data_IF_865828169315
#
_entry.id   IF_865828169315
#
_cell.length_a   1.000
_cell.length_b   1.000
_cell.length_c   1.000
_cell.angle_alpha   90.00
_cell.angle_beta   90.00
_cell.angle_gamma   90.00
#
_symmetry.space_group_name_H-M   'P 1'
#
loop_
_entity.id
_entity.type
_entity.pdbx_description
1 polymer ?
#
# COMPACT_ATOMS: atom_id res chain seq x y z
N UNK A 1 -50.99 7.48 28.94
CA UNK A 1 -50.12 6.18 29.45
C UNK A 1 -48.92 6.98 28.30
N UNK A 2 -48.03 7.88 28.63
CA UNK A 2 -47.32 8.09 27.69
C UNK A 2 -46.20 7.19 27.95
N UNK A 3 -45.87 6.50 27.14
CA UNK A 3 -44.12 5.21 27.12
C UNK A 3 -43.00 6.24 27.13
N UNK A 4 -42.28 6.99 28.38
CA UNK A 4 -41.21 7.75 27.92
C UNK A 4 -39.40 7.30 28.20
N UNK A 5 -39.83 6.34 28.14
CA UNK A 5 -38.83 5.64 28.10
C UNK A 5 -38.30 3.97 27.61
N UNK A 6 -37.62 3.79 26.62
CA UNK A 6 -37.80 3.03 25.28
C UNK A 6 -36.30 2.65 25.28
N UNK A 7 -35.88 1.92 26.47
CA UNK A 7 -34.08 1.65 25.88
C UNK A 7 -34.13 0.48 25.25
N UNK A 8 -33.29 1.08 23.86
CA UNK A 8 -32.79 -0.25 23.44
C UNK A 8 -31.95 -1.11 23.75
N UNK A 9 -32.15 -2.46 23.50
CA UNK A 9 -30.86 -3.18 24.07
C UNK A 9 -30.68 -4.18 22.57
N UNK A 10 -29.53 -3.30 22.35
CA UNK A 10 -28.34 -4.00 21.43
C UNK A 10 -28.21 -5.80 21.64
N UNK A 11 -28.35 -6.45 20.85
CA UNK A 11 -27.29 -7.65 20.52
C UNK A 11 -26.52 -7.79 19.95
N UNK A 12 -25.19 -8.70 20.21
CA UNK A 12 -23.85 -8.54 19.05
C UNK A 12 -23.59 -6.98 18.45
N UNK A 13 -22.23 -7.31 17.33
CA UNK A 13 -21.64 -6.13 17.17
C UNK A 13 -22.07 -5.44 16.41
N UNK A 14 -22.68 -3.81 16.30
CA UNK A 14 -23.33 -3.30 15.09
C UNK A 14 -22.37 -3.24 13.93
N UNK A 15 -22.94 -3.87 12.67
CA UNK A 15 -21.88 -3.80 11.48
C UNK A 15 -20.93 -2.32 11.31
N UNK A 16 -19.49 -2.68 11.47
CA UNK A 16 -19.17 -1.13 10.63
C UNK A 16 -19.43 -0.55 9.71
N UNK A 17 -19.11 0.68 9.93
CA UNK A 17 -19.34 2.02 8.78
C UNK A 17 -18.88 1.16 7.43
N UNK A 18 -19.65 1.16 6.37
CA UNK A 18 -19.55 1.02 5.09
C UNK A 18 -18.20 1.79 4.21
N UNK A 19 -17.57 1.39 3.87
CA UNK A 19 -16.77 2.04 3.03
C UNK A 19 -17.31 2.60 1.68
N UNK A 20 -16.67 3.71 0.95
CA UNK A 20 -16.75 4.02 -0.14
C UNK A 20 -17.00 2.80 -1.86
N UNK A 21 -17.59 3.24 -2.36
CA UNK A 21 -17.30 2.39 -3.53
C UNK A 21 -15.85 2.63 -4.21
N UNK A 22 -15.75 1.13 -4.26
CA UNK A 22 -14.23 1.10 -4.42
C UNK A 22 -14.38 0.85 -6.44
N UNK A 23 -13.92 1.59 -7.41
CA UNK A 23 -14.12 0.97 -8.84
C UNK A 23 -12.63 0.53 -9.26
N UNK A 24 -13.45 -0.76 -10.55
CA UNK A 24 -12.30 -1.14 -10.80
C UNK A 24 -13.14 -1.33 -12.53
N UNK A 25 -12.16 -1.26 -13.68
CA UNK A 25 -12.64 -1.31 -14.71
C UNK A 25 -11.45 -2.89 -15.41
N UNK A 26 -11.81 -4.00 -16.11
CA UNK A 26 -11.88 -5.11 -16.35
C UNK A 26 -11.95 -4.82 -17.69
N UNK A 27 -10.98 -4.91 -18.57
CA UNK A 27 -10.90 -5.07 -19.68
C UNK A 27 -11.04 -6.42 -20.78
N UNK A 28 -11.99 -6.93 -21.52
CA UNK A 28 -11.47 -7.70 -22.29
C UNK A 28 -11.06 -7.75 -23.97
N UNK A 29 -10.79 -7.81 -24.62
CA UNK A 29 -9.43 -7.63 -25.57
C UNK A 29 -9.94 -8.22 -26.48
N UNK A 30 -10.41 -7.85 -27.73
CA UNK A 30 -10.50 -9.07 -28.91
C UNK A 30 -12.11 -9.68 -28.56
N UNK A 31 -13.04 -9.67 -27.45
CA UNK A 31 -14.15 -9.87 -27.42
C UNK A 31 -15.34 -10.97 -28.32
N UNK A 32 -15.22 -10.40 -29.18
CA UNK A 32 -16.00 -10.97 -30.88
C UNK A 32 -15.53 -11.89 -31.57
N UNK A 33 -14.25 -12.04 -31.07
CA UNK A 33 -13.35 -13.51 -31.53
C UNK A 33 -13.38 -14.51 -30.16
N UNK A 34 -13.46 -14.49 -29.08
CA UNK A 34 -14.06 -15.44 -27.90
C UNK A 34 -14.79 -16.09 -28.23
N UNK A 35 -14.29 -17.88 -27.87
CA UNK A 35 -15.29 -18.64 -27.65
C UNK A 35 -16.78 -18.76 -27.50
N UNK A 36 -17.79 -18.96 -28.11
CA UNK A 36 -18.78 -19.01 -27.72
C UNK A 36 -19.56 -20.49 -27.15
N UNK A 37 -18.71 -21.62 -27.28
CA UNK A 37 -19.46 -22.58 -27.05
C UNK A 37 -19.78 -22.32 -25.50
N UNK A 38 -20.65 -23.18 -24.94
CA UNK A 38 -21.38 -22.93 -24.10
C UNK A 38 -20.51 -23.13 -22.42
N UNK A 39 -20.51 -22.87 -21.44
CA UNK A 39 -19.83 -22.99 -20.39
C UNK A 39 -18.31 -22.56 -20.41
N UNK A 40 -17.49 -22.55 -21.59
CA UNK A 40 -16.17 -21.62 -22.14
C UNK A 40 -16.08 -20.31 -21.33
N UNK A 41 -15.30 -20.45 -20.03
CA UNK A 41 -15.02 -18.97 -19.38
C UNK A 41 -13.72 -18.47 -20.25
N UNK A 42 -13.69 -16.93 -20.09
CA UNK A 42 -12.77 -16.57 -20.12
C UNK A 42 -12.20 -15.87 -18.86
N UNK A 43 -11.50 -15.89 -17.88
CA UNK A 43 -11.21 -14.94 -17.03
C UNK A 43 -10.19 -13.86 -17.11
N UNK A 44 -10.46 -12.60 -16.17
CA UNK A 44 -9.75 -11.91 -15.97
C UNK A 44 -8.38 -11.97 -15.12
N UNK A 45 -6.99 -11.66 -15.62
CA UNK A 45 -6.06 -11.24 -14.27
C UNK A 45 -6.89 -10.85 -12.92
N UNK A 46 -6.22 -11.63 -12.05
CA UNK A 46 -6.58 -10.97 -10.58
C UNK A 46 -6.33 -9.67 -10.17
N UNK A 47 -7.26 -8.77 -9.28
CA UNK A 47 -7.13 -7.54 -9.35
C UNK A 47 -6.94 -7.60 -7.61
N UNK A 48 -6.37 -6.58 -6.72
CA UNK A 48 -6.90 -6.71 -5.23
C UNK A 48 -7.72 -5.28 -5.33
N UNK A 49 -8.84 -5.35 -4.05
CA UNK A 49 -9.55 -4.62 -3.39
C UNK A 49 -9.99 -5.18 -2.38
N UNK A 50 -10.29 -4.03 -0.51
CA UNK A 50 -10.13 -4.74 0.13
C UNK A 50 -9.60 -5.34 1.04
N UNK A 51 -8.31 -5.46 0.28
CA UNK A 51 -7.30 -6.73 1.32
C UNK A 51 -7.40 -8.20 0.72
N UNK A 52 -8.29 -8.18 -0.73
CA UNK A 52 -8.79 -9.70 -1.13
C UNK A 52 -8.23 -9.55 -2.69
N UNK A 53 -7.72 -10.44 -3.08
CA UNK A 53 -7.65 -10.77 -4.55
C UNK A 53 -8.96 -11.17 -5.35
N UNK A 54 -9.67 -10.55 -6.24
CA UNK A 54 -10.68 -10.47 -7.09
C UNK A 54 -10.63 -11.21 -8.71
N UNK A 55 -11.41 -11.87 -9.20
CA UNK A 55 -10.72 -12.07 -10.62
C UNK A 55 -12.85 -11.99 -10.74
N UNK A 56 -13.07 -11.66 -12.61
CA UNK A 56 -14.21 -11.36 -12.94
C UNK A 56 -13.97 -12.51 -14.22
N UNK A 57 -15.12 -13.43 -14.62
CA UNK A 57 -15.51 -14.82 -15.45
C UNK A 57 -15.86 -14.06 -16.19
N UNK A 58 -16.18 -14.12 -17.34
CA UNK A 58 -17.04 -14.01 -18.73
C UNK A 58 -17.42 -15.14 -19.29
N UNK A 59 -18.64 -15.81 -19.88
CA UNK A 59 -18.96 -16.92 -20.53
C UNK A 59 -19.84 -15.86 -21.26
N UNK A 60 -18.62 -15.93 -23.05
CA UNK A 60 -18.73 -15.20 -24.19
C UNK A 60 -20.34 -15.65 -24.66
N UNK A 61 -20.47 -16.93 -24.56
CA UNK A 61 -21.51 -18.50 -25.11
C UNK A 61 -22.98 -18.66 -23.85
N UNK A 62 -22.43 -18.16 -22.64
CA UNK A 62 -23.44 -18.56 -21.79
C UNK A 62 -22.83 -19.82 -20.59
N UNK A 63 -23.08 -19.73 -19.89
CA UNK A 63 -23.18 -20.58 -18.75
C UNK A 63 -23.98 -21.95 -18.69
N UNK A 64 -24.14 -22.70 -17.92
CA UNK A 64 -25.11 -23.69 -17.98
C UNK A 64 -26.54 -23.52 -18.14
N UNK A 65 -26.65 -22.29 -17.07
CA UNK A 65 -27.82 -22.28 -17.20
C UNK A 65 -28.37 -21.07 -17.75
N UNK A 66 -27.64 -20.65 -18.52
CA UNK A 66 -27.91 -19.44 -19.42
C UNK A 66 -28.89 -19.74 -20.88
N UNK A 67 -29.57 -18.46 -21.12
CA UNK A 67 -30.73 -18.35 -22.45
C UNK A 67 -29.28 -18.75 -23.49
N UNK A 68 -29.63 -19.23 -24.53
CA UNK A 68 -29.64 -19.04 -25.76
C UNK A 68 -28.81 -17.50 -25.89
N UNK A 69 -28.06 -17.61 -26.78
CA UNK A 69 -27.16 -16.08 -27.02
C UNK A 69 -27.05 -15.59 -25.72
N UNK A 70 -27.36 -15.50 -25.01
CA UNK A 70 -26.57 -14.57 -23.26
C UNK A 70 -25.43 -14.95 -23.44
N UNK A 71 -24.97 -13.85 -22.77
CA UNK A 71 -23.73 -13.59 -22.23
C UNK A 71 -23.92 -13.76 -20.33
N UNK A 72 -22.87 -14.52 -19.80
CA UNK A 72 -22.87 -14.60 -18.46
C UNK A 72 -21.52 -13.86 -18.06
N UNK A 73 -21.73 -13.17 -16.83
CA UNK A 73 -20.59 -12.56 -15.97
C UNK A 73 -20.51 -12.55 -14.50
N UNK A 74 -19.73 -13.31 -14.22
CA UNK A 74 -19.55 -13.75 -12.92
C UNK A 74 -18.09 -13.02 -12.09
N UNK A 75 -18.08 -12.58 -10.91
CA UNK A 75 -17.06 -11.87 -9.99
C UNK A 75 -16.75 -13.17 -8.66
N UNK A 76 -15.39 -13.74 -8.82
CA UNK A 76 -14.72 -14.44 -7.58
C UNK A 76 -14.24 -13.46 -6.83
N UNK A 77 -13.77 -14.66 -5.74
CA UNK A 77 -12.60 -13.78 -4.26
C UNK A 77 -11.17 -14.92 -4.67
N UNK A 78 -10.66 -14.84 -4.99
CA UNK A 78 -9.30 -15.75 -5.14
C UNK A 78 -8.14 -15.84 -3.55
N UNK A 79 -8.65 -15.23 -2.50
CA UNK A 79 -8.10 -15.11 -1.26
C UNK A 79 -8.59 -16.10 -0.52
N UNK A 80 -7.77 -17.11 0.49
CA UNK A 80 -8.65 -18.01 1.12
C UNK A 80 -9.22 -17.30 1.87
N UNK A 81 -9.28 -15.94 2.56
CA UNK A 81 -10.38 -15.84 3.37
C UNK A 81 -11.65 -15.44 2.66
N UNK A 82 -12.46 -15.48 3.34
CA UNK A 82 -14.01 -15.29 3.01
C UNK A 82 -14.29 -13.92 3.21
N UNK A 83 -15.02 -13.01 2.23
CA UNK A 83 -15.74 -11.60 2.34
C UNK A 83 -17.10 -11.04 2.21
N UNK A 84 -17.43 -10.01 2.87
CA UNK A 84 -19.08 -9.77 2.90
C UNK A 84 -18.51 -8.60 2.26
N UNK A 85 -18.96 -8.41 1.03
CA UNK A 85 -18.87 -7.20 0.17
C UNK A 85 -20.40 -6.95 -0.57
N UNK A 86 -20.77 -5.96 -1.14
CA UNK A 86 -21.68 -5.34 -1.75
C UNK A 86 -21.19 -5.16 -3.21
N UNK A 87 -21.75 -5.96 -4.29
CA UNK A 87 -20.78 -5.53 -6.04
C UNK A 87 -21.94 -4.75 -6.62
N UNK A 88 -21.35 -4.57 -7.74
CA UNK A 88 -22.41 -4.20 -8.93
C UNK A 88 -21.06 -4.22 -10.15
N UNK A 89 -21.65 -5.03 -11.18
CA UNK A 89 -21.10 -5.36 -12.37
C UNK A 89 -21.77 -3.98 -13.73
N UNK A 90 -20.91 -3.34 -13.55
CA UNK A 90 -22.06 -2.46 -14.78
C UNK A 90 -21.11 -2.59 -15.97
N UNK A 91 -21.78 -2.21 -17.25
CA UNK A 91 -21.63 -2.48 -18.95
C UNK A 91 -22.03 -1.25 -19.62
N UNK A 92 -21.36 -0.16 -19.55
CA UNK A 92 -21.79 0.85 -20.21
C UNK A 92 -21.06 1.02 -21.61
N UNK A 93 -22.20 2.09 -22.40
CA UNK A 93 -21.83 2.41 -24.22
C UNK A 93 -20.58 3.19 -24.17
N UNK A 94 -19.66 2.69 -24.51
CA UNK A 94 -18.71 3.55 -25.24
C UNK A 94 -18.30 5.12 -25.14
N UNK A 95 -19.30 5.23 -26.16
CA UNK A 95 -19.66 6.77 -26.75
C UNK A 95 -20.83 7.65 -26.28
N UNK A 96 -21.80 6.73 -25.74
CA UNK A 96 -23.41 7.44 -25.32
C UNK A 96 -23.52 7.08 -23.62
N UNK A 97 -23.24 8.29 -23.36
CA UNK A 97 -24.05 8.45 -21.56
C UNK A 97 -25.42 8.07 -21.66
N UNK A 98 -26.37 7.98 -23.09
CA UNK A 98 -27.51 7.86 -22.54
C UNK A 98 -28.34 7.00 -23.00
N UNK A 99 -27.05 5.81 -23.14
CA UNK A 99 -27.18 4.63 -24.06
C UNK A 99 -27.38 3.76 -22.54
N UNK A 100 -28.55 2.41 -22.85
CA UNK A 100 -28.68 1.33 -21.68
C UNK A 100 -27.48 0.79 -20.69
N UNK A 101 -27.40 0.90 -19.63
CA UNK A 101 -26.25 0.66 -19.18
C UNK A 101 -26.96 -0.52 -18.79
N UNK A 102 -26.72 -1.55 -18.85
CA UNK A 102 -26.52 -2.94 -17.86
C UNK A 102 -26.14 -2.88 -16.98
N UNK A 103 -26.85 -2.83 -15.72
CA UNK A 103 -26.38 -2.89 -14.02
C UNK A 103 -26.87 -4.10 -13.03
N UNK A 104 -25.88 -5.25 -13.59
CA UNK A 104 -26.00 -6.32 -12.17
C UNK A 104 -25.74 -5.69 -10.73
N UNK A 105 -26.59 -6.21 -10.04
CA UNK A 105 -26.43 -5.58 -8.29
C UNK A 105 -26.67 -6.15 -7.56
N UNK A 106 -25.87 -6.80 -6.05
CA UNK A 106 -26.84 -7.53 -5.18
C UNK A 106 -28.35 -7.07 -4.46
N UNK A 107 -28.78 -7.86 -4.55
CA UNK A 107 -30.26 -7.41 -4.65
C UNK A 107 -31.22 -6.70 -3.52
N UNK A 108 -30.37 -7.02 -1.98
CA UNK A 108 -30.67 -6.01 -1.13
C UNK A 108 -29.45 -6.03 -0.38
N UNK A 109 -28.67 -7.13 -0.03
CA UNK A 109 -28.19 -7.48 1.08
C UNK A 109 -25.95 -7.65 0.46
N UNK A 110 -25.45 -7.61 1.20
CA UNK A 110 -23.81 -8.05 1.01
C UNK A 110 -23.70 -9.57 0.60
N UNK A 111 -23.55 -9.95 -0.27
CA UNK A 111 -23.11 -11.33 -0.87
C UNK A 111 -21.17 -11.91 0.20
N UNK A 112 -21.53 -12.73 0.65
CA UNK A 112 -20.42 -12.91 1.26
C UNK A 112 -19.62 -14.19 -0.14
N UNK A 113 -18.38 -13.59 -0.84
CA UNK A 113 -17.58 -14.09 -1.29
C UNK A 113 -16.73 -15.03 -0.54
N UNK A 114 -17.05 -16.09 -0.75
CA UNK A 114 -16.38 -17.61 -0.24
C UNK A 114 -14.44 -17.46 -0.50
N UNK A 115 -13.89 -18.10 0.17
CA UNK A 115 -12.38 -18.16 -0.02
C UNK A 115 -11.86 -19.17 -0.77
N UNK A 116 -10.96 -18.96 -1.52
CA UNK A 116 -10.30 -20.16 -2.48
C UNK A 116 -11.16 -20.56 -3.32
N UNK A 117 -11.93 -19.80 -4.16
CA UNK A 117 -12.71 -19.78 -5.72
C UNK A 117 -14.10 -20.58 -5.19
N UNK A 118 -14.59 -20.78 -4.40
CA UNK A 118 -15.64 -22.03 -3.56
C UNK A 118 -16.45 -21.12 -4.11
N UNK A 119 -17.21 -20.05 -4.54
CA UNK A 119 -18.46 -19.69 -5.25
C UNK A 119 -17.92 -18.34 -5.75
N UNK A 120 -19.34 -17.83 -6.21
CA UNK A 120 -18.94 -16.88 -7.45
C UNK A 120 -20.42 -15.82 -7.28
N UNK A 121 -20.49 -14.89 -7.44
CA UNK A 121 -21.84 -13.82 -7.88
C UNK A 121 -21.42 -13.42 -9.05
N UNK A 122 -22.82 -13.13 -9.47
CA UNK A 122 -22.93 -12.83 -11.08
C UNK A 122 -24.03 -12.99 -11.48
N UNK A 123 -24.64 -12.96 -13.45
CA UNK A 123 -25.95 -12.88 -13.82
C UNK A 123 -25.65 -14.18 -15.02
N UNK A 124 -25.90 -15.26 -15.04
CA UNK A 124 -26.11 -16.28 -16.44
C UNK A 124 -26.41 -15.19 -17.28
N UNK A 125 -27.65 -14.38 -17.22
CA UNK A 125 -27.99 -13.54 -18.64
C UNK A 125 -28.09 -12.53 -18.55
N UNK A 126 -26.55 -11.72 -18.27
CA UNK A 126 -26.16 -10.43 -18.41
C UNK A 126 -26.90 -9.67 -19.47
N UNK A 127 -26.79 -10.31 -20.90
CA UNK A 127 -27.63 -9.36 -22.02
C UNK A 127 -26.74 -10.15 -22.72
N UNK A 128 -27.58 -10.27 -24.75
CA UNK A 128 -27.87 -10.81 -25.39
C UNK A 128 -25.60 -10.65 -25.91
N UNK A 129 -25.48 -11.72 -26.64
CA UNK A 129 -24.24 -11.00 -27.18
C UNK A 129 -24.16 -10.35 -28.26
N UNK A 130 -25.03 -10.67 -29.23
CA UNK A 130 -25.21 -9.16 -30.11
C UNK A 130 -25.62 -8.12 -29.78
N UNK A 131 -26.19 -7.20 -28.64
CA UNK A 131 -26.14 -6.45 -28.12
C UNK A 131 -24.71 -6.14 -27.73
N UNK A 132 -24.32 -6.94 -26.94
CA UNK A 132 -22.71 -6.45 -26.31
C UNK A 132 -21.40 -6.18 -27.27
N UNK A 133 -21.78 -6.57 -28.66
CA UNK A 133 -20.85 -6.67 -29.58
C UNK A 133 -21.40 -5.34 -29.95
N UNK A 134 -22.34 -3.83 -30.10
CA UNK A 134 -22.81 -2.87 -30.13
C UNK A 134 -21.70 -1.89 -28.94
N UNK A 135 -21.46 -2.64 -27.41
CA UNK A 135 -20.69 -1.87 -26.29
C UNK A 135 -19.29 -1.63 -26.41
N UNK A 136 -18.44 -2.65 -27.64
CA UNK A 136 -17.04 -2.65 -27.69
C UNK A 136 -16.48 -1.68 -28.06
N UNK A 137 -15.68 -0.96 -26.97
CA UNK A 137 -14.59 0.22 -28.05
C UNK A 137 -13.49 -0.49 -28.39
N UNK A 138 -13.08 -0.65 -29.74
CA UNK A 138 -11.98 -1.08 -30.69
C UNK A 138 -11.93 -2.32 -30.41
N UNK A 139 -12.83 -3.22 -30.41
CA UNK A 139 -12.93 -4.76 -29.65
C UNK A 139 -12.98 -4.96 -28.51
N UNK A 140 -12.67 -3.92 -27.67
CA UNK A 140 -12.53 -4.29 -26.34
C UNK A 140 -13.85 -4.28 -25.81
N UNK A 141 -14.30 -5.15 -24.70
CA UNK A 141 -15.61 -5.21 -23.84
C UNK A 141 -14.53 -4.37 -22.66
N UNK A 142 -15.65 -3.48 -21.69
CA UNK A 142 -15.29 -2.99 -20.40
C UNK A 142 -16.34 -3.39 -19.57
N UNK A 143 -16.23 -3.70 -18.27
CA UNK A 143 -16.81 -4.06 -17.01
C UNK A 143 -16.28 -3.32 -16.03
N UNK A 144 -16.88 -2.34 -15.86
CA UNK A 144 -16.74 -1.63 -14.18
C UNK A 144 -17.34 -2.33 -13.05
N UNK A 145 -16.48 -2.85 -12.34
CA UNK A 145 -16.82 -3.51 -11.42
C UNK A 145 -16.35 -2.65 -10.18
N UNK A 146 -17.99 -2.54 -9.21
CA UNK A 146 -18.02 -1.86 -8.10
C UNK A 146 -18.14 -2.52 -6.96
N UNK A 147 -17.63 -2.17 -5.80
CA UNK A 147 -17.31 -3.14 -4.63
C UNK A 147 -17.60 -2.21 -3.72
N UNK A 148 -18.31 -2.86 -2.49
CA UNK A 148 -17.98 -1.86 -1.25
C UNK A 148 -17.75 -2.64 -0.17
N UNK A 149 -16.85 -3.27 0.78
CA UNK A 149 -17.15 -4.03 1.72
C UNK A 149 -17.33 -3.13 3.38
N UNK A 150 -17.69 -3.52 4.68
CA UNK A 150 -17.35 -2.91 5.60
C UNK A 150 -15.74 -2.68 6.03
N UNK A 151 -15.90 -1.38 6.29
CA UNK A 151 -14.51 -0.93 6.83
C UNK A 151 -14.39 -2.62 7.92
N UNK A 152 -13.33 -2.72 7.41
CA UNK A 152 -12.22 -3.79 8.67
C UNK A 152 -12.15 -2.44 9.36
N UNK A 153 -12.45 -2.21 10.25
CA UNK A 153 -11.74 -1.57 11.84
C UNK A 153 -10.47 -1.18 11.43
N UNK A 154 -9.64 -0.05 10.87
CA UNK A 154 -8.31 -0.21 10.78
C UNK A 154 -8.04 -1.11 11.96
N UNK A 155 -7.20 -2.11 12.16
CA UNK A 155 -6.80 -2.78 12.75
C UNK A 155 -5.43 -1.29 12.88
N UNK A 156 -5.66 -0.42 14.02
CA UNK A 156 -4.72 0.35 14.53
C UNK A 156 -3.85 -0.32 15.13
N UNK A 157 -2.94 -0.73 14.24
CA UNK A 157 -1.89 -1.63 14.77
C UNK A 157 -1.96 -1.50 16.27
N UNK A 158 -1.84 -2.49 16.99
CA UNK A 158 -1.63 -2.88 18.33
C UNK A 158 -0.05 -2.63 18.48
N UNK A 159 0.35 -1.97 17.84
CA UNK A 159 1.71 -1.17 17.85
C UNK A 159 1.41 -0.24 18.45
N UNK A 160 1.94 0.63 19.12
CA UNK A 160 1.64 2.11 19.16
C UNK A 160 2.36 2.54 17.98
N UNK A 161 1.93 4.07 17.83
CA UNK A 161 3.29 4.58 16.78
C UNK A 161 4.30 5.26 17.44
N UNK A 162 5.56 4.70 17.38
CA UNK A 162 6.67 5.50 17.53
C UNK A 162 6.23 7.02 17.88
N UNK A 163 6.35 7.41 19.21
CA UNK A 163 6.47 8.85 18.83
C UNK A 163 7.19 9.56 18.56
N UNK A 164 8.97 9.18 18.16
CA UNK A 164 10.01 9.82 17.77
C UNK A 164 9.78 11.27 16.83
N UNK A 165 9.13 10.30 15.71
CA UNK A 165 8.82 11.47 14.85
C UNK A 165 7.79 12.88 15.56
N UNK A 166 6.51 12.39 16.37
CA UNK A 166 5.59 13.15 16.55
C UNK A 166 7.08 14.24 17.78
N UNK A 167 8.15 14.27 18.55
CA UNK A 167 8.36 14.47 19.31
C UNK A 167 9.61 15.32 18.61
N UNK A 168 10.07 14.87 17.42
CA UNK A 168 11.19 15.72 17.03
C UNK A 168 10.19 16.49 16.69
N UNK A 169 9.02 16.60 15.60
CA UNK A 169 8.01 17.77 15.13
C UNK A 169 7.49 19.08 15.92
N UNK A 170 7.96 18.39 17.56
CA UNK A 170 7.27 19.86 18.09
C UNK A 170 8.65 20.83 18.29
N UNK A 171 10.04 20.69 17.86
CA UNK A 171 11.17 21.15 17.49
C UNK A 171 11.15 21.63 15.66
N UNK A 172 10.20 21.41 15.73
CA UNK A 172 10.52 21.87 14.08
C UNK A 172 10.31 23.71 13.71
N UNK A 173 10.66 24.05 12.98
CA UNK A 173 10.87 25.65 12.74
C UNK A 173 10.65 26.56 14.46
N UNK A 174 11.01 26.13 15.56
CA UNK A 174 11.33 26.70 16.90
C UNK A 174 12.56 27.61 17.10
N UNK A 175 12.71 28.35 16.96
CA UNK A 175 13.68 29.40 17.40
C UNK A 175 14.77 29.11 18.54
N UNK A 176 14.01 28.79 20.08
CA UNK A 176 14.62 29.01 20.79
C UNK A 176 15.52 27.62 21.09
N UNK A 177 14.90 26.21 20.22
CA UNK A 177 15.52 25.10 20.09
C UNK A 177 16.84 25.22 19.22
N UNK A 178 16.34 25.93 17.97
CA UNK A 178 17.43 25.42 16.87
C UNK A 178 18.54 26.46 17.09
N UNK A 179 19.67 25.59 16.65
CA UNK A 179 20.59 25.80 16.38
C UNK A 179 21.59 25.94 14.94
N UNK A 180 20.35 26.42 13.88
CA UNK A 180 20.69 26.79 12.59
C UNK A 180 19.65 28.08 12.20
N UNK A 181 19.68 28.89 11.52
CA UNK A 181 18.24 29.24 10.59
C UNK A 181 18.68 29.61 9.10
N UNK A 182 17.58 29.77 8.31
CA UNK A 182 17.90 29.99 6.90
C UNK A 182 16.60 30.92 6.90
N UNK A 183 17.89 31.79 5.78
CA UNK A 183 16.56 32.96 5.30
C UNK A 183 16.01 32.61 3.30
N UNK A 184 14.89 32.27 3.58
CA UNK A 184 14.31 31.53 2.05
C UNK A 184 13.28 32.47 1.63
N UNK A 185 13.93 33.02 0.16
CA UNK A 185 13.34 34.19 -0.53
C UNK A 185 13.98 35.55 -0.26
N UNK A 186 13.59 36.33 -0.98
CA UNK A 186 14.73 37.76 -1.13
C UNK A 186 15.84 37.30 -2.22
N UNK A 187 16.26 38.53 -2.91
CA UNK A 187 16.83 38.39 -3.43
C UNK A 187 18.29 39.04 -2.62
N UNK A 188 19.79 38.32 -2.77
CA UNK A 188 21.02 38.53 -1.94
C UNK A 188 21.26 39.49 -2.89
N UNK A 189 21.11 41.24 -2.38
CA UNK A 189 21.80 42.45 -3.23
C UNK A 189 23.24 42.01 -3.01
N UNK A 190 23.83 41.39 -4.21
CA UNK A 190 25.13 41.55 -4.80
C UNK A 190 24.92 41.80 -5.96
N UNK A 191 26.19 42.96 -6.04
CA UNK A 191 26.22 44.17 -7.50
C UNK A 191 25.06 45.27 -7.81
N UNK A 192 25.84 46.12 -7.40
CA UNK A 192 25.19 47.50 -7.94
C UNK A 192 24.84 47.10 -9.57
N UNK A 193 23.29 47.16 -9.90
CA UNK A 193 22.77 47.56 -10.87
C UNK A 193 21.33 47.57 -11.11
N UNK A 194 21.08 48.60 -10.93
CA UNK A 194 19.65 49.39 -11.02
C UNK A 194 18.51 48.55 -11.91
N UNK A 195 17.49 47.93 -11.35
CA UNK A 195 15.90 47.83 -11.95
C UNK A 195 15.00 47.57 -10.95
N UNK A 196 14.43 48.57 -10.91
CA UNK A 196 12.67 48.65 -9.61
C UNK A 196 11.95 47.00 -10.12
N UNK A 197 12.07 45.93 -9.37
CA UNK A 197 11.66 44.75 -9.24
C UNK A 197 11.01 44.56 -7.62
N UNK A 198 9.99 43.87 -7.92
CA UNK A 198 9.21 43.96 -6.81
C UNK A 198 9.92 43.04 -5.26
N UNK A 199 10.22 43.86 -3.89
CA UNK A 199 10.74 43.47 -2.86
C UNK A 199 10.29 42.55 -2.15
N UNK A 200 10.17 41.09 -2.85
CA UNK A 200 9.64 39.67 -2.15
C UNK A 200 10.63 39.71 -0.43
N UNK A 201 9.38 40.11 0.78
CA UNK A 201 10.08 39.81 1.77
C UNK A 201 10.65 37.99 2.10
N UNK A 202 11.95 38.28 2.94
CA UNK A 202 12.28 37.19 3.25
C UNK A 202 12.18 36.55 4.00
N UNK A 203 11.82 34.99 4.14
CA UNK A 203 10.92 34.30 5.37
C UNK A 203 12.26 33.21 5.95
N UNK A 204 12.37 33.71 7.38
CA UNK A 204 13.07 32.94 8.06
C UNK A 204 12.93 31.04 8.41
N UNK A 205 13.63 30.35 8.45
CA UNK A 205 13.08 29.21 9.22
C UNK A 205 14.40 28.89 10.23
N UNK A 206 13.74 27.80 10.71
CA UNK A 206 14.56 27.67 12.60
C UNK A 206 15.08 25.99 12.02
N UNK A 207 15.99 25.59 12.07
CA UNK A 207 16.59 23.71 12.22
C UNK A 207 17.28 23.53 12.80
N UNK A 208 17.21 22.41 13.30
CA UNK A 208 18.10 21.82 13.97
C UNK A 208 19.67 21.55 13.24
N UNK A 209 20.55 21.53 12.99
CA UNK A 209 22.04 20.63 12.03
C UNK A 209 22.31 19.13 12.68
N UNK A 210 21.89 18.79 13.66
CA UNK A 210 21.59 17.54 13.96
C UNK A 210 20.77 16.71 12.98
N UNK A 211 19.77 16.91 12.82
CA UNK A 211 18.45 16.63 11.94
C UNK A 211 18.64 16.93 10.84
N UNK A 212 19.30 17.90 10.51
CA UNK A 212 19.64 18.11 8.68
C UNK A 212 20.99 16.96 8.85
N UNK A 213 21.70 16.89 9.36
CA UNK A 213 22.71 15.53 8.73
C UNK A 213 22.68 14.76 8.76
N UNK A 214 21.09 14.54 9.30
CA UNK A 214 20.62 13.18 8.84
C UNK A 214 19.37 12.53 8.22
N UNK A 215 18.96 13.63 8.10
CA UNK A 215 17.94 13.73 7.02
C UNK A 215 18.20 14.60 5.60
N UNK A 216 19.27 15.40 5.59
CA UNK A 216 18.97 16.68 4.66
C UNK A 216 20.61 16.61 4.47
N UNK A 217 21.70 15.95 4.43
CA UNK A 217 23.28 16.27 4.30
C UNK A 217 23.51 17.33 3.51
N UNK A 218 23.43 17.48 2.54
CA UNK A 218 23.71 18.47 1.69
C UNK A 218 22.94 20.22 1.68
N UNK A 219 21.95 19.85 3.15
CA UNK A 219 21.56 20.90 3.60
C UNK A 219 22.20 21.49 5.13
N UNK A 220 22.66 20.45 5.27
CA UNK A 220 23.15 20.16 6.78
C UNK A 220 25.18 20.98 6.40
N UNK A 221 25.49 20.40 5.27
CA UNK A 221 27.05 20.80 4.69
C UNK A 221 26.65 22.82 4.14
N UNK A 222 25.96 23.10 4.29
CA UNK A 222 25.95 24.42 3.75
C UNK A 222 25.82 25.61 5.30
N UNK A 223 25.86 24.30 6.26
CA UNK A 223 25.42 25.14 7.77
C UNK A 223 27.34 25.21 8.47
N UNK A 224 27.48 26.06 8.62
CA UNK A 224 29.10 25.73 9.41
C UNK A 224 28.47 25.89 11.04
N UNK A 225 28.81 24.60 11.63
CA UNK A 225 28.12 24.93 12.93
C UNK A 225 29.58 26.00 13.49
N UNK A 226 28.29 26.77 14.26
CA UNK A 226 28.40 28.40 15.10
C UNK A 226 28.70 29.64 14.32
N UNK A 227 28.49 29.52 13.09
CA UNK A 227 27.96 30.47 12.28
C UNK A 227 26.71 31.16 13.12
N UNK A 228 26.30 32.11 13.57
CA UNK A 228 25.65 32.93 14.01
C UNK A 228 24.61 34.04 12.98
N UNK A 229 25.00 33.67 11.67
CA UNK A 229 24.32 34.10 10.60
C UNK A 229 23.16 33.25 10.16
N UNK A 230 22.04 33.96 9.19
CA UNK A 230 21.17 33.16 8.63
C UNK A 230 21.18 32.85 7.33
N UNK A 231 21.42 31.64 6.46
CA UNK A 231 22.08 30.86 5.74
C UNK A 231 20.96 31.26 4.27
N UNK A 232 21.28 31.78 3.25
CA UNK A 232 20.53 31.83 2.19
C UNK A 232 20.06 31.05 1.64
N UNK A 233 19.03 30.65 1.32
CA UNK A 233 18.69 29.81 0.44
C UNK A 233 18.14 30.63 -0.85
N UNK A 234 18.44 30.17 -2.22
CA UNK A 234 18.15 31.47 -2.91
C UNK A 234 17.50 30.13 -4.23
N UNK A 235 16.40 30.61 -4.76
CA UNK A 235 15.52 29.85 -5.86
C UNK A 235 14.47 28.45 -5.23
N UNK A 236 14.19 28.76 -4.58
CA UNK A 236 12.79 28.00 -3.56
C UNK A 236 11.86 28.77 -3.20
N UNK A 237 10.61 28.51 -3.46
CA UNK A 237 9.66 29.09 -2.64
C UNK A 237 9.95 28.95 -0.89
N UNK A 238 9.28 29.88 -0.26
CA UNK A 238 9.27 29.90 1.12
C UNK A 238 8.30 28.17 1.62
N UNK A 239 7.06 28.40 1.24
CA UNK A 239 6.65 27.23 1.52
C UNK A 239 6.50 25.86 1.19
N UNK A 240 7.22 26.04 -0.49
CA UNK A 240 8.40 24.55 -0.78
C UNK A 240 8.91 23.92 0.30
N UNK A 241 9.99 25.19 0.53
CA UNK A 241 11.59 24.83 1.63
C UNK A 241 10.75 24.72 3.14
N UNK A 242 9.52 24.92 3.62
CA UNK A 242 8.90 24.82 4.82
C UNK A 242 8.47 23.41 4.72
N UNK A 243 7.63 22.71 3.93
CA UNK A 243 7.34 21.22 3.60
C UNK A 243 8.22 20.21 3.23
N UNK A 244 9.90 20.72 2.58
CA UNK A 244 11.02 19.73 2.65
C UNK A 244 11.09 19.73 3.84
N UNK A 245 11.65 21.16 4.76
CA UNK A 245 12.14 21.01 6.18
C UNK A 245 11.22 20.32 7.03
N UNK A 246 9.98 20.44 6.89
CA UNK A 246 9.05 19.68 7.45
C UNK A 246 8.84 17.98 7.40
N UNK A 247 9.26 17.97 6.07
CA UNK A 247 9.15 16.10 6.16
C UNK A 247 10.61 15.95 6.65
N UNK A 248 11.70 16.69 6.81
CA UNK A 248 13.08 16.40 7.42
C UNK A 248 12.95 15.63 9.37
N UNK A 249 11.75 16.44 9.42
CA UNK A 249 11.82 16.18 10.76
C UNK A 249 10.75 15.11 11.33
N UNK A 250 10.43 13.85 10.02
CA UNK A 250 8.99 12.94 9.96
C UNK A 250 7.89 13.82 10.27
N UNK A 251 7.46 14.48 9.39
CA UNK A 251 6.38 15.26 8.86
C UNK A 251 5.86 14.69 7.56
N UNK A 252 4.46 14.60 7.58
CA UNK A 252 3.71 13.73 6.18
C UNK A 252 2.85 15.02 5.66
N UNK A 253 3.34 15.27 4.59
CA UNK A 253 2.61 16.14 3.72
C UNK A 253 1.15 15.79 3.06
N UNK A 254 0.64 16.88 3.33
CA UNK A 254 -1.30 16.45 2.97
C UNK A 254 -1.16 16.35 1.12
N UNK A 255 -1.62 15.18 1.00
CA UNK A 255 -2.50 14.46 -0.86
C UNK A 255 -2.20 15.87 -1.57
N UNK A 256 -3.34 16.98 -1.28
CA UNK A 256 -3.75 17.96 -1.45
C UNK A 256 -1.82 19.23 -1.95
N UNK A 257 -1.39 19.21 -1.07
CA UNK A 257 -0.36 19.94 -0.96
C UNK A 257 0.90 19.95 -1.55
N UNK A 258 1.11 18.27 -1.56
CA UNK A 258 1.86 17.21 -2.60
C UNK A 258 1.22 17.90 -4.17
N UNK A 259 -0.13 17.36 -4.24
CA UNK A 259 -0.62 17.62 -5.93
C UNK A 259 -0.03 18.75 -6.58
N UNK A 260 -0.34 20.07 -5.40
CA UNK A 260 -0.21 21.06 -5.51
C UNK A 260 1.39 21.29 -6.76
N UNK A 261 2.56 20.82 -5.75
CA UNK A 261 3.66 21.92 -5.72
C UNK A 261 4.12 20.51 -5.99
N UNK A 262 4.00 19.27 -6.37
CA UNK A 262 5.23 18.06 -6.78
C UNK A 262 6.25 17.91 -7.00
N UNK A 263 6.36 19.14 -8.05
CA UNK A 263 7.41 19.53 -8.79
C UNK A 263 8.21 20.38 -8.36
N UNK A 264 7.86 21.41 -7.57
CA UNK A 264 8.91 22.14 -6.85
C UNK A 264 9.57 21.53 -5.78
N UNK A 265 8.73 20.41 -5.03
CA UNK A 265 8.90 19.49 -3.46
C UNK A 265 10.12 18.39 -3.96
N UNK A 266 10.27 18.02 -5.86
CA UNK A 266 11.11 17.09 -6.03
C UNK A 266 11.96 17.57 -6.32
N UNK A 267 11.83 18.93 -7.22
CA UNK A 267 13.76 19.78 -7.19
C UNK A 267 14.30 20.37 -6.43
N UNK A 268 13.68 20.60 -5.32
CA UNK A 268 13.79 21.34 -4.24
C UNK A 268 14.51 20.00 -2.99
N UNK A 269 14.12 18.56 -2.83
CA UNK A 269 14.57 17.87 -2.20
C UNK A 269 15.64 17.18 -2.64
N UNK A 270 15.91 16.83 -4.51
CA UNK A 270 17.17 16.64 -5.08
C UNK A 270 18.24 17.56 -4.81
N UNK A 271 17.68 18.74 -4.60
CA UNK A 271 19.24 19.73 -4.49
C UNK A 271 19.53 19.65 -2.90
N UNK A 272 18.53 19.45 -2.02
CA UNK A 272 18.63 19.31 -0.83
C UNK A 272 18.73 18.17 0.32
N UNK A 273 18.57 16.74 -0.24
CA UNK A 273 18.74 15.35 0.14
C UNK A 273 19.87 14.82 -0.31
N UNK A 274 20.03 15.20 -1.79
CA UNK A 274 21.04 14.49 -2.48
C UNK A 274 22.48 14.79 -2.57
N UNK A 275 23.24 14.08 -2.30
CA UNK A 275 24.93 14.35 -2.07
C UNK A 275 25.62 14.36 -3.32
N UNK A 276 25.35 15.21 -4.05
CA UNK A 276 26.36 15.01 -5.62
C UNK A 276 27.55 15.66 -5.30
N UNK A 277 28.32 14.62 -5.58
CA UNK A 277 30.19 15.02 -4.99
C UNK A 277 30.49 15.82 -6.54
N UNK A 278 30.42 16.85 -6.12
CA UNK A 278 31.08 18.40 -6.70
C UNK A 278 32.35 18.03 -7.01
N UNK A 279 32.70 17.49 -8.24
CA UNK A 279 34.36 17.50 -8.49
C UNK A 279 34.93 18.68 -8.76
N UNK A 280 35.45 19.38 -7.58
CA UNK A 280 36.21 20.16 -7.80
C UNK A 280 37.40 19.93 -7.91
N UNK A 281 38.04 19.99 -9.46
CA UNK A 281 39.35 19.69 -9.83
C UNK A 281 40.52 20.58 -9.03
N UNK A 282 41.11 19.75 -8.13
CA UNK A 282 42.63 20.52 -8.39
C UNK A 282 43.38 19.58 -7.13
N UNK A 283 44.29 18.83 -7.73
CA UNK A 283 46.02 18.62 -6.96
C UNK A 283 45.71 17.26 -6.22
N UNK A 284 46.42 16.15 -6.85
CA UNK A 284 47.30 15.07 -6.10
C UNK A 284 48.93 15.17 -6.08
N UNK A 285 49.23 14.63 -5.71
CA UNK A 285 49.52 13.56 -4.39
C UNK A 285 50.02 14.13 -2.64
N UNK A 286 49.67 13.56 -1.71
CA UNK A 286 50.12 13.32 -0.49
C UNK A 286 50.05 12.41 0.17
N UNK A 287 50.73 11.38 0.40
CA UNK A 287 50.88 10.43 1.18
C UNK A 287 51.33 10.58 2.57
N UNK A 288 50.64 10.26 3.66
CA UNK A 288 50.95 8.75 4.44
C UNK A 288 49.99 8.56 5.68
N UNK A 289 49.52 7.68 6.14
CA UNK A 289 48.42 6.65 6.41
C UNK A 289 48.03 6.26 8.31
N UNK A 290 46.89 5.94 8.11
CA UNK A 290 46.86 5.32 9.40
C UNK A 290 44.86 5.13 9.00
N UNK A 291 44.74 3.54 9.65
CA UNK A 291 43.74 3.50 10.59
C UNK A 291 41.84 2.92 10.08
N UNK A 292 41.67 2.06 9.01
CA UNK A 292 40.91 1.13 9.03
C UNK A 292 39.83 0.91 10.19
N UNK A 293 38.29 1.18 9.54
CA UNK A 293 37.41 0.38 9.82
C UNK A 293 36.57 0.37 8.62
N UNK A 294 36.52 -1.33 7.96
CA UNK A 294 35.39 -1.75 6.71
C UNK A 294 33.96 -1.46 7.78
N UNK A 295 33.11 -1.62 6.72
CA UNK A 295 32.72 -2.25 6.13
C UNK A 295 31.05 -1.80 5.76
N UNK A 296 31.49 -2.41 4.63
CA UNK A 296 30.04 -2.12 3.48
C UNK A 296 28.58 -1.53 3.44
N UNK A 297 28.67 -0.61 2.63
CA UNK A 297 27.39 -0.48 2.02
C UNK A 297 26.74 -1.25 1.12
N UNK A 298 25.19 -1.90 1.14
CA UNK A 298 24.68 -2.50 0.56
C UNK A 298 23.75 -1.96 -0.56
N UNK A 299 23.95 -1.57 -1.67
CA UNK A 299 23.04 -1.12 -2.42
C UNK A 299 22.09 -1.64 -2.72
N UNK A 300 20.64 -1.09 -2.68
CA UNK A 300 19.20 -1.90 -3.31
C UNK A 300 19.28 -0.97 -4.34
N UNK A 301 19.33 -2.12 -5.37
CA UNK A 301 18.93 -2.07 -6.53
C UNK A 301 18.53 -3.52 -7.34
N UNK A 302 16.76 -3.10 -7.47
CA UNK A 302 15.74 -3.69 -8.51
C UNK A 302 16.23 -5.41 -8.18
N UNK A 303 14.35 -5.63 -8.00
CA UNK A 303 14.28 -7.08 -8.57
C UNK A 303 14.45 -7.81 -10.05
N UNK A 304 14.65 -8.88 -10.76
CA UNK A 304 13.73 -9.45 -11.20
C UNK A 304 12.86 -11.28 -11.18
N UNK A 305 11.70 -11.23 -11.09
CA UNK A 305 11.19 -12.90 -11.57
C UNK A 305 12.27 -13.62 -12.20
N UNK A 306 12.09 -14.83 -11.24
CA UNK A 306 12.31 -16.17 -12.03
C UNK A 306 12.04 -17.24 -11.18
N UNK A 307 11.61 -18.10 -11.96
CA UNK A 307 10.88 -19.50 -11.48
C UNK A 307 11.83 -20.49 -11.14
N UNK A 308 11.60 -21.40 -10.11
CA UNK A 308 11.72 -23.00 -9.81
C UNK A 308 13.06 -23.35 -9.91
N UNK A 309 13.47 -24.07 -8.80
CA UNK A 309 13.78 -25.05 -8.79
C UNK A 309 13.33 -26.33 -7.05
N UNK A 310 13.09 -27.22 -6.96
CA UNK A 310 13.43 -28.02 -5.65
C UNK A 310 14.83 -28.69 -5.35
N UNK A 311 14.78 -28.32 -4.24
CA UNK A 311 15.81 -28.83 -3.37
C UNK A 311 15.29 -29.94 -2.11
N UNK A 312 15.05 -30.68 -2.08
CA UNK A 312 15.01 -32.36 -1.29
C UNK A 312 16.52 -31.78 -0.02
N UNK A 313 16.77 -31.59 1.31
CA UNK A 313 17.51 -31.69 2.37
C UNK A 313 16.89 -31.88 3.61
N UNK A 314 17.02 -33.47 3.67
CA UNK A 314 16.56 -33.97 5.00
C UNK A 314 18.01 -33.50 5.97
N UNK A 315 17.13 -33.57 7.01
CA UNK A 315 18.16 -32.74 8.57
C UNK A 315 16.85 -33.27 9.39
N UNK A 316 17.58 -33.97 10.51
CA UNK A 316 17.28 -34.44 11.88
C UNK A 316 16.30 -33.66 12.72
N UNK A 317 15.23 -34.62 13.61
CA UNK A 317 14.01 -34.35 14.24
C UNK A 317 14.23 -32.79 15.14
N UNK A 318 15.57 -32.64 15.15
CA UNK A 318 15.27 -32.15 16.82
C UNK A 318 15.63 -30.60 16.80
N UNK A 319 15.60 -29.80 15.81
CA UNK A 319 16.67 -28.60 15.63
C UNK A 319 15.19 -27.60 15.28
N UNK A 320 14.75 -27.82 14.22
CA UNK A 320 13.89 -27.07 13.91
C UNK A 320 12.73 -26.42 14.71
N UNK A 321 12.23 -26.85 15.66
CA UNK A 321 11.17 -26.26 16.58
C UNK A 321 11.73 -25.14 17.76
N UNK A 322 13.39 -25.33 17.64
CA UNK A 322 13.49 -24.05 18.25
C UNK A 322 14.34 -22.29 17.45
N UNK A 323 13.92 -22.83 16.20
CA UNK A 323 14.20 -21.72 15.11
C UNK A 323 12.46 -20.68 14.91
N UNK A 324 11.46 -21.87 15.30
CA UNK A 324 9.91 -21.18 14.78
C UNK A 324 9.39 -20.64 15.67
N UNK A 325 8.68 -19.61 15.27
CA UNK A 325 8.41 -17.94 15.43
C UNK A 325 7.31 -18.76 16.20
N UNK A 326 6.63 -17.91 17.39
CA UNK A 326 5.20 -18.47 17.95
C UNK A 326 4.50 -18.68 17.22
N UNK A 327 4.09 -17.76 16.32
CA UNK A 327 2.87 -17.93 15.41
C UNK A 327 2.66 -19.57 14.55
N UNK A 328 3.81 -20.34 14.52
CA UNK A 328 4.12 -21.12 13.79
C UNK A 328 3.73 -22.52 15.14
N UNK A 329 4.36 -22.16 15.85
CA UNK A 329 4.09 -23.05 16.99
C UNK A 329 2.78 -23.86 17.42
N UNK A 330 2.05 -22.19 17.54
CA UNK A 330 0.37 -21.84 17.64
C UNK A 330 -0.51 -22.97 16.82
N UNK A 331 0.26 -22.55 15.50
CA UNK A 331 -0.29 -23.46 14.05
C UNK A 331 -0.46 -24.67 14.54
N UNK A 332 0.64 -25.38 14.85
CA UNK A 332 1.33 -26.84 14.71
C UNK A 332 0.33 -27.69 16.13
N UNK A 333 0.32 -26.97 16.96
CA UNK A 333 -0.72 -27.35 18.77
C UNK A 333 -1.82 -27.12 18.01
N UNK A 334 -2.62 -26.33 17.36
CA UNK A 334 -3.85 -26.37 16.81
C UNK A 334 -4.39 -27.31 16.14
N UNK A 335 -3.40 -27.69 15.24
CA UNK A 335 -3.46 -29.18 14.07
C UNK A 335 -3.42 -30.16 14.84
N UNK A 336 -2.73 -30.19 15.68
CA UNK A 336 -2.66 -31.46 16.78
C UNK A 336 -3.66 -31.32 18.04
N UNK A 337 -4.89 -30.17 17.85
CA UNK A 337 -5.58 -30.59 19.10
C UNK A 337 -5.43 -30.20 20.46
N UNK A 338 -3.55 -29.57 20.41
CA UNK A 338 -3.14 -29.26 21.57
C UNK A 338 -3.07 -27.67 22.47
N UNK A 339 -3.16 -27.35 23.24
CA UNK A 339 -3.63 -26.07 24.12
C UNK A 339 -2.33 -25.38 23.59
N UNK A 340 -3.05 -23.99 23.02
CA UNK A 340 -2.32 -23.22 22.36
C UNK A 340 -1.87 -22.19 23.66
N UNK A 341 -2.31 -22.00 24.40
CA UNK A 341 -1.83 -20.98 25.58
C UNK A 341 -0.70 -21.43 26.69
N UNK A 342 0.16 -20.95 26.34
CA UNK A 342 1.02 -21.07 27.38
C UNK A 342 2.77 -20.24 27.11
N UNK A 343 3.89 -20.98 27.28
CA UNK A 343 5.24 -19.87 27.35
C UNK A 343 5.62 -20.44 25.93
N UNK A 344 6.16 -20.04 25.22
CA UNK A 344 7.06 -20.45 24.09
C UNK A 344 7.76 -21.86 24.48
N UNK A 345 8.48 -22.01 25.07
CA UNK A 345 8.65 -22.79 25.82
C UNK A 345 7.87 -24.42 26.14
N UNK A 346 6.88 -23.95 26.83
CA UNK A 346 5.72 -24.89 27.27
C UNK A 346 5.06 -25.83 25.79
N UNK A 347 4.78 -24.51 24.65
CA UNK A 347 4.34 -25.19 23.11
C UNK A 347 5.75 -25.69 22.67
N UNK A 348 6.99 -25.74 22.97
CA UNK A 348 7.91 -26.50 22.56
C UNK A 348 7.87 -28.05 23.03
N UNK A 349 7.85 -28.46 24.30
CA UNK A 349 7.93 -29.20 25.10
C UNK A 349 6.28 -29.97 24.33
N UNK A 350 5.46 -29.42 24.51
CA UNK A 350 4.01 -30.04 24.26
C UNK A 350 4.17 -30.89 22.70
N UNK A 351 4.69 -30.03 21.77
CA UNK A 351 5.26 -30.84 20.26
C UNK A 351 6.07 -31.91 20.58
N UNK A 352 7.09 -32.00 21.06
CA UNK A 352 8.03 -32.69 21.37
C UNK A 352 7.67 -34.00 21.83
N UNK A 353 6.46 -33.56 23.13
CA UNK A 353 6.19 -34.97 23.72
C UNK A 353 5.23 -35.67 22.91
N UNK A 354 4.30 -35.16 22.10
CA UNK A 354 3.46 -35.67 21.35
C UNK A 354 4.13 -35.99 20.01
N UNK A 355 5.32 -35.85 19.47
CA UNK A 355 6.16 -36.23 18.51
C UNK A 355 6.62 -37.66 19.13
N UNK A 356 7.30 -38.17 20.35
CA UNK A 356 7.36 -38.89 21.07
C UNK A 356 6.84 -40.35 21.58
N UNK A 357 5.40 -39.85 21.25
CA UNK A 357 4.18 -40.64 21.62
C UNK A 357 3.82 -41.46 20.33
N UNK A 358 3.95 -40.71 19.56
CA UNK A 358 3.58 -41.52 18.35
C UNK A 358 4.82 -42.74 17.51
N UNK A 359 5.88 -42.96 18.52
CA UNK A 359 6.69 -43.61 17.37
C UNK A 359 6.64 -44.74 18.72
N UNK A 360 5.91 -45.16 19.87
CA UNK A 360 5.62 -46.02 20.83
C UNK A 360 4.43 -46.78 20.46
N UNK A 361 3.61 -46.21 19.59
CA UNK A 361 2.39 -47.26 18.93
C UNK A 361 1.94 -48.16 18.06
N UNK A 362 3.21 -48.65 17.50
CA UNK A 362 3.49 -49.38 16.28
C UNK A 362 3.61 -50.97 16.93
N UNK A 363 3.88 -51.49 17.91
CA UNK A 363 3.65 -52.81 17.83
C UNK A 363 2.56 -52.98 19.56
N UNK A 364 1.68 -54.05 18.90
CA UNK A 364 0.89 -55.03 19.88
C UNK A 364 -0.42 -54.91 18.56
N UNK A 365 -0.31 -55.73 17.63
CA UNK A 365 -1.42 -56.99 17.08
C UNK A 365 -1.52 -58.29 18.27
#
# INVERSE_FOLDING_TARGET
MEISDVADVHVGTPPGPLSSWALRRVHFHGFAGLPTTRNEMVCSPPFSCFGHQWRVAVFPGGGEDSKEGYVAAYLSNESPESIQAYYKIILKHPTDQNERSFRIESNDGMRTFEGGHQNSWGYENTTKRETILTYLNNGTLTFEIHLRAYKKAELASFVPANPCSGNLLKGFNNEEMSDVAFEVGGEVESAASRRKRSKTTATTFYAFHSILRLNAPSLADMCRPGDKGSMPIIGVEPEVFKMVLYFCYGGAIKDEELAANAKAIIEAADRFWDRQPQASGRGEPGAIPGEDYGLRGREWGQDPFAQGKQATCTSAPGNDLKLMRVGELRKQLHDKGLCIDGSRETMIALLRENSASNETGAEET
#
